data_IF_266872369814
#
_entry.id   IF_266872369814
#
_cell.length_a   1.000
_cell.length_b   1.000
_cell.length_c   1.000
_cell.angle_alpha   90.00
_cell.angle_beta   90.00
_cell.angle_gamma   90.00
#
_symmetry.space_group_name_H-M   'P 1'
#
loop_
_entity.id
_entity.type
_entity.pdbx_description
1 polymer ?
#
# COMPACT_ATOMS: atom_id res chain seq x y z
N UNK A 1 3.41 -20.73 -12.23
CA UNK A 1 4.12 -19.84 -11.69
C UNK A 1 4.49 -20.01 -10.45
N UNK A 2 6.12 -19.67 -10.77
CA UNK A 2 7.14 -19.79 -9.33
C UNK A 2 6.89 -20.12 -7.76
N UNK A 3 7.03 -20.83 -6.91
CA UNK A 3 6.89 -21.05 -5.58
C UNK A 3 7.94 -20.02 -4.62
N UNK A 4 8.30 -19.04 -5.71
CA UNK A 4 9.05 -17.68 -5.24
C UNK A 4 7.86 -16.64 -5.22
N UNK A 5 7.41 -16.32 -6.26
CA UNK A 5 6.25 -15.65 -5.83
C UNK A 5 4.83 -15.16 -4.72
N UNK A 6 4.72 -16.77 -4.73
CA UNK A 6 3.68 -16.85 -3.76
C UNK A 6 4.06 -16.58 -2.19
N UNK A 7 5.43 -16.31 -1.91
CA UNK A 7 5.97 -15.78 -0.29
C UNK A 7 6.06 -14.11 -0.20
N UNK A 8 5.93 -13.43 -1.57
CA UNK A 8 5.82 -11.97 -1.74
C UNK A 8 4.75 -11.71 -1.22
N UNK A 9 4.27 -10.71 0.17
CA UNK A 9 3.14 -10.28 0.58
C UNK A 9 3.24 -8.75 -0.09
N UNK A 10 2.22 -8.64 -0.66
CA UNK A 10 1.63 -7.33 -0.94
C UNK A 10 1.85 -5.97 -0.41
N UNK A 11 2.13 -6.42 1.22
CA UNK A 11 3.68 -4.88 1.85
C UNK A 11 4.99 -5.10 1.17
N UNK A 12 5.72 -6.46 1.71
CA UNK A 12 6.62 -6.34 0.50
C UNK A 12 6.78 -5.90 -0.80
N UNK A 13 6.07 -6.16 -1.55
CA UNK A 13 6.05 -5.56 -3.41
C UNK A 13 6.11 -4.07 -2.93
N UNK A 14 5.08 -3.15 -2.24
CA UNK A 14 4.68 -2.05 -2.10
C UNK A 14 5.89 -0.99 -1.02
N UNK A 15 6.73 -2.02 -0.48
CA UNK A 15 7.84 -1.28 0.34
C UNK A 15 9.70 -1.31 -0.62
N UNK A 16 9.12 -2.78 -1.15
CA UNK A 16 10.29 -2.58 -2.13
C UNK A 16 10.20 -1.62 -3.50
N UNK A 17 9.12 -1.54 -4.17
CA UNK A 17 8.84 -0.43 -4.99
C UNK A 17 9.24 0.88 -4.24
N UNK A 18 8.38 1.35 -3.88
CA UNK A 18 8.79 2.97 -2.95
C UNK A 18 9.97 2.89 -2.56
N UNK A 19 11.10 2.14 -1.74
CA UNK A 19 11.89 2.06 -1.60
C UNK A 19 12.54 2.47 -2.62
N UNK A 20 13.19 1.80 -3.58
CA UNK A 20 13.75 1.47 -4.74
C UNK A 20 13.87 3.05 -5.84
N UNK A 21 12.49 3.28 -5.58
CA UNK A 21 12.18 5.02 -6.45
C UNK A 21 12.81 5.44 -5.60
N UNK A 22 12.71 5.69 -3.93
CA UNK A 22 13.49 6.85 -3.02
C UNK A 22 14.75 6.30 -3.23
N UNK A 23 15.30 5.51 -3.58
CA UNK A 23 16.80 5.46 -3.50
C UNK A 23 17.41 6.06 -5.01
N UNK A 24 16.29 5.55 -6.10
CA UNK A 24 16.87 6.00 -7.18
C UNK A 24 16.71 7.50 -6.90
N UNK A 25 15.15 8.25 -6.74
CA UNK A 25 15.55 9.67 -6.96
C UNK A 25 16.61 10.40 -5.62
N UNK A 26 16.44 9.88 -4.67
CA UNK A 26 17.39 10.46 -3.79
C UNK A 26 19.29 10.56 -4.40
N UNK A 27 19.53 9.58 -5.00
CA UNK A 27 20.89 9.54 -5.57
C UNK A 27 20.86 10.86 -6.83
N UNK A 28 19.47 10.46 -7.51
CA UNK A 28 19.55 11.53 -9.10
C UNK A 28 19.39 12.93 -7.77
N UNK A 29 18.39 13.29 -7.48
CA UNK A 29 18.61 15.01 -6.98
C UNK A 29 20.30 15.20 -5.70
N UNK A 30 21.05 14.62 -5.15
CA UNK A 30 21.96 14.60 -4.48
C UNK A 30 23.26 14.69 -5.59
N UNK A 31 23.01 13.56 -6.50
CA UNK A 31 23.70 14.11 -7.88
C UNK A 31 24.03 15.32 -9.32
N UNK A 32 22.47 15.55 -9.05
CA UNK A 32 21.97 16.77 -10.46
C UNK A 32 20.61 17.56 -9.38
N UNK A 33 21.01 18.20 -8.92
CA UNK A 33 20.18 19.46 -8.19
C UNK A 33 19.51 19.89 -8.41
N UNK A 34 20.32 20.60 -10.10
CA UNK A 34 19.82 21.19 -11.11
C UNK A 34 18.57 21.05 -11.80
N UNK A 35 18.27 19.34 -11.68
CA UNK A 35 17.22 18.64 -12.67
C UNK A 35 16.44 18.93 -12.01
N UNK A 36 16.46 19.28 -10.83
CA UNK A 36 14.86 19.04 -9.92
C UNK A 36 14.30 20.35 -9.67
N UNK A 37 14.89 21.65 -10.18
CA UNK A 37 14.42 22.82 -9.66
C UNK A 37 13.04 23.43 -9.78
N UNK A 38 12.88 22.63 -11.34
CA UNK A 38 11.50 22.93 -11.61
C UNK A 38 10.24 22.23 -10.21
N UNK A 39 10.82 21.37 -9.56
CA UNK A 39 9.86 21.10 -8.86
C UNK A 39 9.75 21.97 -7.54
N UNK A 40 10.52 22.12 -7.39
CA UNK A 40 10.39 23.19 -6.19
C UNK A 40 10.31 25.01 -6.23
N UNK A 41 10.52 25.13 -7.63
CA UNK A 41 10.51 26.53 -7.97
C UNK A 41 8.83 26.76 -8.19
N UNK A 42 7.92 26.42 -8.24
CA UNK A 42 6.60 26.68 -8.34
C UNK A 42 5.78 26.42 -7.39
N UNK A 43 6.57 25.80 -5.96
CA UNK A 43 6.64 25.68 -4.38
C UNK A 43 6.24 27.45 -3.98
N UNK A 44 7.76 27.83 -4.55
CA UNK A 44 8.32 28.90 -3.32
C UNK A 44 7.01 30.14 -3.80
N UNK A 45 6.23 30.11 -4.15
CA UNK A 45 4.68 31.25 -4.73
C UNK A 45 3.93 31.10 -3.51
N UNK A 46 4.05 30.29 -2.97
CA UNK A 46 3.41 30.38 -1.89
C UNK A 46 3.41 30.33 -0.47
N UNK A 47 5.09 31.30 -0.37
CA UNK A 47 5.78 31.13 0.56
C UNK A 47 6.09 32.96 0.66
N UNK A 48 6.07 33.88 1.85
CA UNK A 48 6.34 34.93 2.07
C UNK A 48 7.57 35.48 1.19
N UNK A 49 7.70 36.58 0.60
CA UNK A 49 8.52 37.48 -0.03
C UNK A 49 9.97 36.99 0.43
N UNK A 50 10.30 37.00 1.71
CA UNK A 50 11.31 37.23 2.62
C UNK A 50 12.08 35.79 2.55
N UNK A 51 11.10 34.82 2.31
CA UNK A 51 11.50 33.32 1.99
C UNK A 51 12.07 33.17 0.74
N UNK A 52 10.90 33.86 -0.26
CA UNK A 52 11.61 33.10 -2.06
C UNK A 52 12.42 34.15 -1.81
N UNK A 53 12.94 35.29 -1.33
CA UNK A 53 14.31 36.22 -1.70
C UNK A 53 15.54 35.16 -1.46
N UNK A 54 15.39 34.15 -0.09
CA UNK A 54 16.36 33.30 0.32
C UNK A 54 15.82 31.94 -0.47
N UNK A 55 15.18 31.35 -0.68
CA UNK A 55 15.30 30.03 -1.42
C UNK A 55 15.33 29.46 -2.76
N UNK A 56 15.10 31.46 -3.28
CA UNK A 56 15.54 31.28 -4.39
C UNK A 56 16.53 31.36 -5.25
N UNK A 57 17.73 31.74 -4.09
CA UNK A 57 19.00 31.70 -4.51
C UNK A 57 19.37 30.29 -4.80
N UNK A 58 20.36 29.98 -6.34
CA UNK A 58 20.52 28.66 -6.47
C UNK A 58 21.57 28.45 -5.81
N UNK A 59 22.55 28.87 -4.43
CA UNK A 59 23.41 27.98 -3.69
C UNK A 59 22.39 27.03 -2.91
N UNK A 60 21.15 28.33 -2.21
CA UNK A 60 20.01 28.18 -0.97
C UNK A 60 19.20 26.61 -2.18
N UNK A 61 18.83 26.92 -3.11
CA UNK A 61 18.05 25.72 -3.74
C UNK A 61 18.46 24.30 -3.74
N UNK A 62 20.05 24.34 -4.19
CA UNK A 62 20.81 23.48 -4.16
C UNK A 62 21.16 22.66 -2.97
N UNK A 63 21.25 22.95 -1.82
CA UNK A 63 21.51 23.31 -0.27
C UNK A 63 20.05 22.55 -0.26
N UNK A 64 18.88 23.05 0.17
CA UNK A 64 17.68 22.16 0.14
C UNK A 64 17.10 20.85 -0.38
N UNK A 65 17.75 20.95 -1.81
CA UNK A 65 17.83 19.84 -2.82
C UNK A 65 18.21 18.33 -2.44
N UNK A 66 20.01 18.58 -2.00
CA UNK A 66 20.50 17.74 -1.49
C UNK A 66 20.18 17.38 -0.02
N UNK A 67 19.61 18.15 0.76
CA UNK A 67 18.98 17.71 1.98
C UNK A 67 17.97 17.00 1.90
N UNK A 68 17.03 17.21 0.30
CA UNK A 68 15.59 16.32 0.34
C UNK A 68 15.83 15.11 0.18
N UNK A 69 17.15 15.20 -1.32
CA UNK A 69 17.85 13.79 -1.75
C UNK A 69 18.24 12.62 -0.34
N UNK A 70 18.94 13.73 0.77
CA UNK A 70 19.33 12.73 2.08
C UNK A 70 17.94 11.85 2.89
N UNK A 71 17.18 12.26 3.39
CA UNK A 71 15.91 12.82 3.52
C UNK A 71 15.34 11.69 2.53
N UNK A 72 14.84 11.44 1.44
CA UNK A 72 14.86 10.12 0.66
C UNK A 72 15.11 8.88 0.70
N UNK A 73 16.86 8.96 0.83
CA UNK A 73 17.34 8.08 1.05
C UNK A 73 17.40 7.44 2.49
N UNK A 74 17.31 8.39 3.41
CA UNK A 74 16.65 7.60 4.59
C UNK A 74 15.29 7.16 4.48
N UNK A 75 14.32 7.64 3.85
CA UNK A 75 12.90 6.83 3.67
C UNK A 75 13.13 6.04 2.83
N UNK A 76 14.19 5.68 2.03
CA UNK A 76 14.58 4.11 1.18
C UNK A 76 14.46 2.97 2.25
N UNK A 77 15.54 3.60 3.03
CA UNK A 77 16.68 2.51 4.26
C UNK A 77 15.08 2.73 4.87
N UNK A 78 14.65 2.54 5.49
CA UNK A 78 13.08 2.22 6.60
C UNK A 78 12.13 1.69 6.04
N UNK A 79 12.00 1.90 4.41
CA UNK A 79 11.02 1.20 3.71
C UNK A 79 11.79 -0.57 3.32
N UNK A 80 13.09 -0.50 2.88
CA UNK A 80 13.87 -1.71 2.28
C UNK A 80 14.33 -2.22 3.96
N UNK A 81 14.46 -1.82 5.14
CA UNK A 81 15.23 -2.46 5.76
C UNK A 81 14.07 -3.79 6.60
N UNK A 82 14.23 -4.66 6.43
CA UNK A 82 13.31 -5.72 7.25
C UNK A 82 14.13 -6.17 8.91
N UNK A 83 14.55 -5.59 8.81
CA UNK A 83 15.07 -5.77 10.56
C UNK A 83 14.54 -4.77 11.42
N UNK A 84 14.23 -3.35 11.12
CA UNK A 84 13.58 -2.34 11.71
C UNK A 84 12.03 -2.42 11.96
N UNK A 85 11.85 -1.66 13.26
CA UNK A 85 10.56 -2.01 13.43
C UNK A 85 9.29 -1.07 12.82
N UNK A 86 8.36 -1.76 12.59
CA UNK A 86 6.97 -1.59 11.20
C UNK A 86 6.32 -0.76 11.53
N UNK A 87 6.33 0.59 12.49
CA UNK A 87 6.22 1.62 13.30
C UNK A 87 6.79 2.23 12.18
N UNK A 88 8.05 2.52 12.12
CA UNK A 88 9.03 3.84 11.13
C UNK A 88 8.75 3.49 9.42
N UNK A 89 8.44 1.67 9.03
CA UNK A 89 7.99 1.60 7.66
C UNK A 89 6.23 2.06 7.58
N UNK A 90 5.04 2.48 8.38
CA UNK A 90 4.14 3.18 8.62
C UNK A 90 4.16 4.46 8.48
N UNK A 91 5.41 5.14 9.47
CA UNK A 91 5.09 6.55 9.40
C UNK A 91 6.22 7.07 7.78
N UNK A 92 6.85 6.37 7.35
CA UNK A 92 7.25 6.64 5.66
C UNK A 92 6.63 6.14 4.67
N UNK A 93 5.53 5.58 4.83
CA UNK A 93 4.39 4.99 3.86
C UNK A 93 3.68 6.24 4.26
N UNK A 94 3.68 7.02 5.31
CA UNK A 94 2.48 8.17 5.80
C UNK A 94 3.09 9.22 4.68
N UNK A 95 4.45 9.44 4.92
CA UNK A 95 5.61 10.72 4.84
C UNK A 95 5.44 10.53 3.31
N UNK A 96 5.40 9.58 2.51
CA UNK A 96 5.45 9.48 1.28
C UNK A 96 4.03 9.86 0.72
N UNK A 97 2.85 9.23 1.28
CA UNK A 97 1.44 9.75 0.79
C UNK A 97 1.58 11.44 0.75
N UNK A 98 1.63 11.86 1.90
CA UNK A 98 1.77 13.25 2.21
C UNK A 98 2.43 13.77 1.06
N UNK A 99 3.81 13.51 0.84
CA UNK A 99 4.65 13.81 -0.18
C UNK A 99 4.02 14.21 -1.43
N UNK A 100 4.10 12.88 -2.40
CA UNK A 100 2.92 13.08 -3.34
C UNK A 100 1.89 13.50 -3.40
N UNK A 101 0.90 13.56 -2.46
CA UNK A 101 -0.14 14.29 -2.17
C UNK A 101 -0.15 15.91 -2.69
N UNK A 102 1.49 16.54 -1.99
CA UNK A 102 1.78 17.84 -1.62
C UNK A 102 2.23 18.01 -3.14
N UNK A 103 3.00 16.85 -3.99
CA UNK A 103 3.03 17.40 -5.41
C UNK A 103 1.99 17.71 -6.23
N UNK A 104 0.86 16.42 -6.50
CA UNK A 104 -0.11 16.59 -6.74
C UNK A 104 -1.09 18.13 -6.48
N UNK A 105 -1.10 18.35 -5.67
CA UNK A 105 -2.08 19.57 -5.05
C UNK A 105 -1.06 20.90 -5.57
N UNK A 106 0.60 20.79 -5.49
CA UNK A 106 0.97 22.15 -5.37
C UNK A 106 1.65 22.39 -6.69
N UNK A 107 1.81 21.26 -7.77
CA UNK A 107 2.54 21.38 -8.82
C UNK A 107 1.39 21.25 -10.33
N UNK A 108 1.92 22.10 -11.11
CA UNK A 108 0.80 21.48 -12.35
C UNK A 108 0.95 20.24 -13.01
N UNK A 109 -0.30 19.43 -13.48
CA UNK A 109 0.05 17.86 -13.64
C UNK A 109 0.00 18.32 -15.40
N UNK A 110 1.15 17.83 -15.13
CA UNK A 110 2.14 16.85 -16.67
C UNK A 110 2.49 15.47 -16.64
N UNK A 111 2.84 15.37 -17.51
CA UNK A 111 3.31 14.09 -17.88
C UNK A 111 4.14 13.07 -16.87
N UNK A 112 4.80 13.98 -16.17
CA UNK A 112 6.33 13.47 -15.42
C UNK A 112 4.96 13.88 -13.64
N UNK A 113 4.58 14.59 -13.45
CA UNK A 113 3.93 14.33 -12.45
C UNK A 113 2.00 13.71 -12.22
N UNK A 114 1.88 13.17 -13.82
CA UNK A 114 0.77 12.16 -13.84
C UNK A 114 1.06 10.74 -13.04
N UNK A 115 2.37 10.45 -13.04
CA UNK A 115 2.74 9.12 -12.42
C UNK A 115 2.83 8.70 -11.35
N UNK A 116 3.02 10.41 -10.68
CA UNK A 116 3.22 10.72 -9.21
C UNK A 116 1.19 10.22 -8.60
N UNK A 117 1.02 10.09 -9.06
CA UNK A 117 -0.58 9.26 -8.86
C UNK A 117 -0.87 7.90 -8.20
N UNK A 118 -0.09 7.30 -9.26
CA UNK A 118 0.35 5.50 -8.81
C UNK A 118 1.29 5.57 -7.42
N UNK A 119 2.43 6.29 -7.16
CA UNK A 119 3.00 6.47 -6.35
C UNK A 119 2.28 6.85 -5.18
N UNK A 120 1.18 7.84 -5.01
CA UNK A 120 0.61 8.18 -4.06
C UNK A 120 -0.41 7.22 -3.79
N UNK A 121 -1.19 6.15 -4.36
CA UNK A 121 -2.02 5.46 -4.77
C UNK A 121 -1.22 4.08 -3.76
N UNK A 122 -0.05 3.96 -3.92
CA UNK A 122 1.09 2.81 -3.63
C UNK A 122 1.67 3.17 -2.40
N UNK A 123 1.98 4.35 -1.63
CA UNK A 123 2.52 4.51 -0.63
C UNK A 123 0.93 4.56 0.38
N UNK A 124 -0.39 5.07 -0.04
CA UNK A 124 -1.39 5.27 0.76
C UNK A 124 -1.62 3.58 1.19
N UNK A 125 -1.98 2.95 -0.10
CA UNK A 125 -2.12 1.93 0.11
C UNK A 125 -1.80 0.81 1.62
N UNK A 126 0.34 1.34 1.27
CA UNK A 126 0.69 0.55 1.90
C UNK A 126 0.85 1.17 3.27
N UNK A 127 0.64 2.66 3.94
CA UNK A 127 0.07 2.59 5.29
C UNK A 127 -1.24 2.14 5.54
N UNK A 128 -2.42 1.82 4.90
CA UNK A 128 -3.56 1.76 5.29
C UNK A 128 -3.14 -0.09 5.88
N UNK A 129 -2.24 -0.61 4.90
CA UNK A 129 -1.61 -2.49 5.33
C UNK A 129 -0.96 -2.19 6.43
N UNK A 130 -0.22 -1.20 7.06
CA UNK A 130 0.46 -1.22 7.99
C UNK A 130 0.00 -0.45 9.32
N UNK A 131 -1.01 0.20 8.91
CA UNK A 131 -2.28 0.58 9.79
C UNK A 131 -3.33 -0.64 10.60
N UNK A 132 -3.63 -1.37 9.48
CA UNK A 132 -4.43 -2.33 9.74
C UNK A 132 -3.78 -3.12 10.71
N UNK A 133 -2.46 -3.49 10.63
CA UNK A 133 -1.45 -4.99 11.23
C UNK A 133 -1.12 -4.62 12.54
N UNK A 134 -1.49 -3.07 12.70
CA UNK A 134 -1.56 -2.46 14.07
C UNK A 134 -2.68 -2.92 15.40
N UNK A 135 -3.73 -2.69 14.32
CA UNK A 135 -5.23 -3.06 14.92
C UNK A 135 -5.79 -4.03 14.80
N UNK A 136 -5.33 -4.90 14.55
CA UNK A 136 -5.38 -6.95 14.41
C UNK A 136 -5.21 -6.55 16.19
N UNK A 137 -6.48 -6.40 16.70
CA UNK A 137 -6.84 -6.89 17.96
C UNK A 137 -7.03 -8.62 17.99
N UNK A 138 -5.69 -9.32 18.21
CA UNK A 138 -5.65 -10.64 18.29
C UNK A 138 -6.81 -11.29 18.58
N UNK A 139 -7.98 -11.73 17.16
CA UNK A 139 -8.51 -12.26 16.91
C UNK A 139 -8.47 -13.42 17.73
N UNK A 140 -9.20 -13.66 19.53
CA UNK A 140 -9.04 -14.62 20.18
C UNK A 140 -8.96 -15.48 19.37
N UNK A 141 -8.54 -16.71 19.86
CA UNK A 141 -8.07 -17.91 19.62
C UNK A 141 -9.08 -18.71 19.97
N UNK A 142 -10.32 -18.11 19.57
CA UNK A 142 -11.89 -19.25 19.14
C UNK A 142 -11.22 -19.98 18.52
N UNK A 143 -10.28 -20.91 18.99
CA UNK A 143 -10.90 -22.93 18.17
C UNK A 143 -11.98 -22.75 17.70
N UNK A 144 -12.56 -22.95 16.97
CA UNK A 144 -13.84 -23.70 16.67
C UNK A 144 -13.86 -24.13 17.24
N UNK A 145 -14.55 -24.39 18.66
CA UNK A 145 -14.52 -25.34 19.86
C UNK A 145 -15.52 -26.42 19.06
N UNK A 146 -15.05 -27.60 18.55
CA UNK A 146 -15.22 -28.23 17.30
C UNK A 146 -16.69 -28.30 16.76
N UNK A 147 -16.22 -28.07 15.23
CA UNK A 147 -17.68 -28.29 14.02
C UNK A 147 -17.76 -29.36 14.78
N UNK A 148 -18.83 -29.92 15.61
CA UNK A 148 -19.58 -31.07 15.98
C UNK A 148 -20.22 -30.88 14.08
N UNK A 149 -19.19 -32.11 13.65
CA UNK A 149 -19.90 -33.10 12.00
C UNK A 149 -21.56 -33.37 12.21
N UNK A 150 -22.30 -32.31 11.49
CA UNK A 150 -23.89 -32.61 11.90
C UNK A 150 -23.61 -34.00 11.66
N UNK A 151 -23.69 -35.78 12.39
CA UNK A 151 -23.93 -36.77 12.00
C UNK A 151 -25.49 -36.81 11.07
N UNK A 152 -25.16 -36.68 9.76
CA UNK A 152 -25.93 -36.55 9.15
C UNK A 152 -27.02 -37.83 9.19
N UNK A 153 -27.83 -38.47 10.45
CA UNK A 153 -28.74 -39.20 11.15
C UNK A 153 -29.63 -39.95 9.34
N UNK A 154 -29.05 -40.28 8.63
CA UNK A 154 -29.49 -41.94 7.74
C UNK A 154 -30.24 -42.23 8.34
N UNK A 155 -31.97 -41.75 7.85
CA UNK A 155 -33.18 -42.20 8.80
C UNK A 155 -32.84 -43.50 8.38
N UNK A 156 -33.73 -44.12 9.79
CA UNK A 156 -33.84 -45.74 9.92
C UNK A 156 -34.90 -46.21 8.65
N UNK A 157 -34.99 -45.97 7.57
CA UNK A 157 -36.13 -46.53 6.68
C UNK A 157 -36.39 -48.06 6.90
N UNK A 158 -37.41 -47.86 7.42
CA UNK A 158 -38.28 -49.05 7.74
C UNK A 158 -38.59 -49.92 6.93
N UNK A 159 -38.19 -51.14 6.64
CA UNK A 159 -38.51 -52.71 5.29
C UNK A 159 -40.12 -51.98 5.35
N UNK A 160 -40.36 -51.56 3.44
CA UNK A 160 -42.02 -51.11 3.35
C UNK A 160 -41.74 -49.88 3.12
N UNK A 161 -41.09 -49.11 3.46
CA UNK A 161 -41.68 -48.14 2.64
C UNK A 161 -41.06 -47.18 1.77
N UNK A 162 -42.06 -46.53 0.46
CA UNK A 162 -41.60 -46.87 -0.65
C UNK A 162 -40.46 -45.33 -0.33
N UNK A 163 -39.53 -45.95 -1.41
CA UNK A 163 -38.21 -45.10 -1.57
C UNK A 163 -38.55 -44.06 -2.63
N UNK A 164 -38.70 -43.06 -1.94
CA UNK A 164 -39.25 -41.50 -3.51
C UNK A 164 -37.81 -41.55 -3.64
N UNK A 165 -37.21 -41.53 -4.86
CA UNK A 165 -36.26 -41.54 -5.65
C UNK A 165 -36.07 -40.12 -5.81
N UNK A 166 -36.90 -39.29 -6.31
CA UNK A 166 -36.94 -38.39 -7.05
C UNK A 166 -37.77 -36.99 -6.42
N UNK A 167 -37.65 -35.64 -6.54
CA UNK A 167 -38.30 -34.79 -5.99
C UNK A 167 -40.02 -35.12 -6.29
N UNK A 168 -39.84 -35.08 -8.29
CA UNK A 168 -41.28 -34.97 -8.63
C UNK A 168 -42.07 -36.03 -8.24
N UNK A 169 -41.42 -37.15 -8.36
CA UNK A 169 -42.39 -38.77 -7.26
C UNK A 169 -42.82 -38.27 -5.89
N UNK A 170 -42.25 -37.36 -5.13
CA UNK A 170 -42.51 -37.07 -4.17
C UNK A 170 -43.95 -35.61 -4.46
N UNK A 171 -43.83 -34.92 -5.46
CA UNK A 171 -44.65 -33.90 -5.45
C UNK A 171 -46.16 -34.41 -5.86
N UNK A 172 -46.29 -35.78 -6.51
CA UNK A 172 -47.62 -36.06 -6.66
C UNK A 172 -47.63 -35.49 -8.33
N UNK A 173 -46.72 -35.08 -8.89
CA UNK A 173 -46.76 -34.99 -10.42
C UNK A 173 -46.96 -35.28 -11.25
N UNK A 174 -46.90 -36.25 -12.05
CA UNK A 174 -47.22 -37.20 -13.04
C UNK A 174 -46.95 -36.28 -14.17
N UNK A 175 -46.37 -36.28 -15.22
CA UNK A 175 -46.23 -35.92 -16.56
C UNK A 175 -47.43 -37.02 -17.09
N UNK A 176 -48.45 -36.04 -18.04
CA UNK A 176 -49.39 -36.79 -18.61
C UNK A 176 -48.85 -37.79 -19.99
#
# INVERSE_FOLDING_TARGET
MNKFLSKITPEWALRAGLGAMYVYSGIDIIRHPTAWYWAVRPLLKWFPASVQANLGQPEMLNRYLVFQGIVELVLAILLLAWFLPKFLARWSALITTLEFAAILLLIPIDAITFRDIGLLGAGLALWLLLVREVFIIPAEKDKPNGTKRVEYHTPNVKPGELKVETFEEFMGTQPK
#
